data_IF_746355773421
#
_entry.id   IF_746355773421
#
_cell.length_a   1.000
_cell.length_b   1.000
_cell.length_c   1.000
_cell.angle_alpha   90.00
_cell.angle_beta   90.00
_cell.angle_gamma   90.00
#
_symmetry.space_group_name_H-M   'P 1'
#
loop_
_entity.id
_entity.type
_entity.pdbx_description
1 polymer ?
#
# COMPACT_ATOMS: atom_id res chain seq x y z
N UNK A 1 5.73 12.70 61.19
CA UNK A 1 4.81 11.15 61.42
C UNK A 1 6.19 10.45 60.99
N UNK A 2 6.10 9.11 61.66
CA UNK A 2 6.77 7.80 61.79
C UNK A 2 6.55 6.65 60.98
N UNK A 3 6.56 6.49 59.67
CA UNK A 3 5.95 5.61 58.83
C UNK A 3 6.26 4.56 59.56
N UNK A 4 5.64 3.58 60.12
CA UNK A 4 5.70 2.14 60.75
C UNK A 4 6.12 1.32 59.65
N UNK A 5 6.98 0.39 59.86
CA UNK A 5 7.58 -0.61 59.05
C UNK A 5 6.60 -1.70 58.21
N UNK A 6 5.89 -1.47 58.35
CA UNK A 6 4.56 -2.80 57.51
C UNK A 6 4.11 -1.82 56.84
N UNK A 7 3.83 -0.31 57.14
CA UNK A 7 3.28 0.26 55.59
C UNK A 7 4.27 0.30 54.42
N UNK A 8 5.29 0.25 54.87
CA UNK A 8 6.40 0.16 54.22
C UNK A 8 6.66 -0.62 53.05
N UNK A 9 6.84 -2.05 53.86
CA UNK A 9 6.66 -3.47 53.71
C UNK A 9 5.51 -3.12 52.61
N UNK A 10 4.52 -3.10 52.79
CA UNK A 10 3.12 -3.09 52.18
C UNK A 10 3.38 -2.24 51.04
N UNK A 11 3.96 -1.25 50.48
CA UNK A 11 4.26 -0.11 49.41
C UNK A 11 5.04 -0.98 48.76
N UNK A 12 6.26 -1.46 49.30
CA UNK A 12 7.25 -2.20 48.14
C UNK A 12 6.73 -3.26 47.56
N UNK A 13 5.89 -4.46 48.19
CA UNK A 13 5.30 -5.08 48.03
C UNK A 13 4.02 -4.93 46.95
N UNK A 14 3.58 -3.56 46.90
CA UNK A 14 2.60 -3.06 45.88
C UNK A 14 3.15 -2.80 44.40
N UNK A 15 4.52 -2.35 44.73
CA UNK A 15 4.57 -1.55 43.66
C UNK A 15 5.67 -2.76 42.80
N UNK A 16 6.35 -3.79 43.75
CA UNK A 16 6.77 -5.27 42.82
C UNK A 16 5.83 -5.99 41.86
N UNK A 17 4.61 -6.11 42.46
CA UNK A 17 3.20 -6.37 42.11
C UNK A 17 3.16 -6.07 40.55
N UNK A 18 2.87 -4.35 41.10
CA UNK A 18 1.95 -3.27 39.82
C UNK A 18 3.45 -3.67 38.50
N UNK A 19 4.44 -3.19 39.18
CA UNK A 19 5.62 -3.90 38.07
C UNK A 19 5.74 -4.70 37.77
N UNK A 20 5.35 -6.31 37.93
CA UNK A 20 5.32 -7.52 37.44
C UNK A 20 4.03 -7.60 36.50
N UNK A 21 3.17 -7.24 36.81
CA UNK A 21 2.07 -6.68 36.72
C UNK A 21 2.21 -6.37 34.37
N UNK A 22 2.68 -5.01 34.75
CA UNK A 22 3.25 -4.07 33.70
C UNK A 22 4.29 -4.69 32.43
N UNK A 23 5.14 -5.81 33.74
CA UNK A 23 6.46 -6.86 32.67
C UNK A 23 5.45 -7.53 31.90
N UNK A 24 4.43 -8.35 32.40
CA UNK A 24 3.74 -9.34 31.96
C UNK A 24 2.25 -8.90 30.96
N UNK A 25 2.16 -7.91 31.00
CA UNK A 25 1.27 -7.59 30.22
C UNK A 25 2.58 -6.93 28.76
N UNK A 26 3.29 -6.51 29.09
CA UNK A 26 4.09 -5.84 28.07
C UNK A 26 5.08 -7.06 26.96
N UNK A 27 5.27 -7.77 28.03
CA UNK A 27 5.94 -8.97 27.18
C UNK A 27 4.71 -9.98 26.84
N UNK A 28 3.50 -10.24 26.83
CA UNK A 28 2.55 -10.80 26.17
C UNK A 28 1.91 -10.04 24.97
N UNK A 29 2.01 -8.75 25.35
CA UNK A 29 1.56 -7.80 24.15
C UNK A 29 2.64 -7.87 23.07
N UNK A 30 4.31 -7.87 23.10
CA UNK A 30 4.92 -8.53 22.23
C UNK A 30 5.25 -9.81 21.95
N UNK A 31 4.59 -10.47 22.25
CA UNK A 31 4.75 -12.02 21.82
C UNK A 31 3.33 -12.40 20.73
N UNK A 32 2.14 -11.58 21.29
CA UNK A 32 0.97 -11.11 20.32
C UNK A 32 1.23 -10.93 19.18
N UNK A 33 2.10 -9.72 19.36
CA UNK A 33 2.36 -8.61 18.16
C UNK A 33 3.66 -9.05 17.30
N UNK A 34 4.37 -10.31 17.40
CA UNK A 34 5.55 -11.02 16.93
C UNK A 34 4.19 -12.30 16.26
N UNK A 35 3.74 -12.92 16.89
CA UNK A 35 2.68 -14.07 16.41
C UNK A 35 1.88 -13.46 14.92
N UNK A 36 0.94 -12.39 15.11
CA UNK A 36 0.41 -11.26 14.32
C UNK A 36 1.46 -10.76 13.40
N UNK A 37 2.99 -10.45 13.44
CA UNK A 37 4.29 -9.94 12.67
C UNK A 37 4.23 -11.01 11.88
N UNK A 38 4.58 -12.19 12.57
CA UNK A 38 4.66 -13.44 11.67
C UNK A 38 3.73 -14.52 10.84
N UNK A 39 2.54 -14.02 11.18
CA UNK A 39 1.40 -14.01 10.39
C UNK A 39 0.95 -13.24 9.15
N UNK A 40 1.63 -11.95 9.62
CA UNK A 40 1.53 -10.72 8.69
C UNK A 40 2.32 -11.05 7.43
N UNK A 41 2.09 -10.91 6.65
CA UNK A 41 2.59 -11.35 5.20
C UNK A 41 4.05 -10.41 5.19
N UNK A 42 4.67 -10.71 3.94
CA UNK A 42 6.02 -9.52 3.59
C UNK A 42 5.50 -8.13 2.78
N UNK A 43 5.94 -7.48 2.75
CA UNK A 43 5.44 -6.23 1.84
C UNK A 43 5.71 -7.08 0.00
N UNK A 44 4.70 -6.03 -0.43
CA UNK A 44 4.86 -6.45 -1.80
C UNK A 44 6.27 -6.26 -2.50
N UNK A 45 6.57 -5.20 -2.08
CA UNK A 45 8.28 -4.45 -2.63
C UNK A 45 8.92 -3.83 -1.36
N UNK A 46 10.69 -4.16 -1.25
CA UNK A 46 11.37 -3.47 -0.02
C UNK A 46 11.86 -2.28 -0.33
N UNK A 47 11.16 -1.41 -1.42
CA UNK A 47 11.48 -0.42 -1.63
C UNK A 47 10.12 0.56 -0.95
N UNK A 48 10.74 2.40 -0.46
CA UNK A 48 9.70 2.97 -0.02
C UNK A 48 8.91 4.19 -0.82
N UNK A 49 8.24 4.83 -0.60
CA UNK A 49 7.67 5.74 -1.27
C UNK A 49 8.50 7.02 -1.63
N UNK A 50 9.17 7.34 -1.04
CA UNK A 50 10.11 8.09 -1.30
C UNK A 50 11.47 7.74 -2.35
N UNK A 51 11.33 6.43 -2.89
CA UNK A 51 12.17 6.04 -3.95
C UNK A 51 11.73 5.66 -5.00
N UNK A 52 10.44 5.96 -5.18
CA UNK A 52 9.85 5.87 -6.57
C UNK A 52 9.49 7.88 -7.27
N UNK A 53 10.27 7.71 -8.37
CA UNK A 53 10.14 8.57 -9.25
C UNK A 53 8.92 8.87 -10.13
N UNK A 54 8.80 7.66 -10.86
CA UNK A 54 7.32 7.88 -11.56
C UNK A 54 6.25 6.74 -11.53
N UNK A 55 5.13 6.82 -11.55
CA UNK A 55 3.90 5.19 -11.40
C UNK A 55 3.78 6.02 -12.26
N UNK A 56 2.99 4.54 -13.29
CA UNK A 56 2.41 4.56 -14.52
C UNK A 56 1.62 3.30 -14.12
N UNK A 57 -0.41 3.64 -14.20
CA UNK A 57 -1.22 3.00 -13.91
C UNK A 57 -1.92 2.58 -15.46
N UNK A 58 -2.22 1.58 -15.94
CA UNK A 58 -2.75 1.03 -16.83
C UNK A 58 -3.53 0.47 -16.46
N UNK A 59 -4.99 0.81 -16.87
CA UNK A 59 -6.54 -0.12 -17.09
C UNK A 59 -6.82 -0.50 -18.45
N UNK A 60 -8.20 -1.34 -18.23
CA UNK A 60 -8.70 -1.56 -19.71
C UNK A 60 -9.37 0.05 -20.21
N UNK A 61 -9.75 1.13 -19.58
CA UNK A 61 -10.91 2.27 -19.18
C UNK A 61 -9.38 3.72 -19.00
N UNK A 62 -8.65 3.48 -18.79
CA UNK A 62 -7.95 4.65 -18.45
C UNK A 62 -6.72 4.61 -18.20
N UNK A 63 -5.23 5.94 -17.98
CA UNK A 63 -3.89 5.16 -18.54
C UNK A 63 -3.64 6.72 -17.62
N UNK A 64 -3.26 6.32 -16.75
CA UNK A 64 -2.83 7.59 -15.50
C UNK A 64 -1.31 7.42 -15.62
N UNK A 65 -0.34 8.22 -15.56
CA UNK A 65 1.03 8.73 -15.58
C UNK A 65 1.39 9.36 -14.77
N UNK A 66 2.32 9.21 -13.89
CA UNK A 66 2.11 10.28 -12.48
C UNK A 66 3.86 10.57 -12.49
N UNK A 67 4.23 11.50 -12.02
CA UNK A 67 5.69 11.68 -11.78
C UNK A 67 5.76 12.78 -10.34
N UNK A 68 6.54 12.13 -9.81
CA UNK A 68 6.92 12.81 -8.35
C UNK A 68 8.00 14.07 -8.82
N UNK A 69 7.46 15.06 -8.27
CA UNK A 69 8.74 16.53 -8.61
C UNK A 69 8.67 17.15 -7.30
N UNK A 70 9.90 17.76 -7.39
CA UNK A 70 10.03 18.68 -6.13
C UNK A 70 9.03 19.29 -5.74
N UNK A 71 7.76 19.96 -6.25
CA UNK A 71 6.49 20.33 -5.41
C UNK A 71 5.75 19.35 -5.15
N UNK A 72 5.38 18.21 -4.93
CA UNK A 72 5.24 17.09 -5.09
C UNK A 72 4.77 16.24 -6.13
N UNK A 73 3.45 15.32 -6.35
CA UNK A 73 3.31 14.31 -7.17
C UNK A 73 2.60 14.86 -8.41
N UNK A 74 2.53 14.85 -9.35
CA UNK A 74 2.24 15.90 -10.47
C UNK A 74 1.90 14.43 -11.74
N UNK A 75 0.44 14.87 -12.38
CA UNK A 75 -0.29 13.72 -13.33
C UNK A 75 0.17 14.53 -15.07
N UNK A 76 1.18 13.36 -15.50
CA UNK A 76 1.39 13.37 -17.01
C UNK A 76 0.42 13.59 -17.90
N UNK A 77 -0.52 12.09 -17.78
CA UNK A 77 -1.52 11.49 -18.92
C UNK A 77 -2.40 10.97 -18.05
N UNK A 78 -3.98 10.99 -18.24
CA UNK A 78 -4.02 11.53 -19.60
C UNK A 78 -4.46 13.09 -20.18
N UNK A 79 -3.85 13.98 -19.10
CA UNK A 79 -3.50 15.56 -18.75
C UNK A 79 -2.65 16.09 -17.67
N UNK A 80 -2.51 16.91 -18.00
CA UNK A 80 -0.68 17.67 -16.64
C UNK A 80 -1.82 18.26 -15.83
N UNK A 81 -1.74 17.97 -14.71
CA UNK A 81 -2.51 18.11 -13.60
C UNK A 81 -1.79 18.19 -11.85
N UNK A 82 -2.18 18.73 -10.90
CA UNK A 82 -1.73 18.68 -9.41
C UNK A 82 -2.36 17.59 -9.25
N UNK A 83 -1.73 16.47 -8.48
CA UNK A 83 -2.44 15.48 -7.48
C UNK A 83 -2.33 15.57 -6.07
N UNK A 84 -3.53 15.24 -5.69
CA UNK A 84 -3.66 14.91 -4.32
C UNK A 84 -2.47 13.74 -3.80
N UNK A 85 -1.72 14.29 -2.82
CA UNK A 85 -0.70 13.82 -2.18
C UNK A 85 -1.23 12.53 -1.11
N UNK A 86 -2.29 12.74 -0.90
CA UNK A 86 -3.12 11.31 -0.22
C UNK A 86 -3.46 10.58 -0.84
N UNK A 87 -4.26 10.82 -2.20
CA UNK A 87 -4.46 9.60 -3.32
C UNK A 87 -2.89 8.69 -3.80
N UNK A 88 -2.21 9.30 -3.45
CA UNK A 88 -0.97 8.35 -4.10
C UNK A 88 -0.32 7.86 -3.06
N UNK A 89 -0.17 8.53 -1.95
CA UNK A 89 0.40 7.80 -0.08
C UNK A 89 -0.64 6.39 -0.37
N UNK A 90 -2.17 6.38 -0.51
CA UNK A 90 -3.06 5.31 -0.57
C UNK A 90 -3.11 4.34 -1.17
N UNK A 91 -2.65 4.19 -3.04
CA UNK A 91 -2.24 3.25 -3.18
C UNK A 91 -0.77 3.16 -2.88
N UNK A 92 0.47 3.88 -2.89
CA UNK A 92 1.44 3.37 -1.97
C UNK A 92 1.48 2.42 -1.02
N UNK A 93 0.47 2.87 -0.29
CA UNK A 93 0.22 1.89 1.20
C UNK A 93 0.09 0.55 1.27
N UNK A 94 -0.84 0.11 -0.13
CA UNK A 94 -0.95 -1.50 -0.55
C UNK A 94 0.42 -2.24 -1.16
N UNK A 95 1.47 -1.25 -1.28
CA UNK A 95 2.55 -1.83 -1.86
C UNK A 95 3.58 -1.88 -1.22
N UNK A 96 3.64 -0.83 -0.08
CA UNK A 96 5.16 -0.85 0.43
C UNK A 96 4.87 -1.12 2.12
N UNK A 97 3.36 -0.69 2.57
CA UNK A 97 2.99 -0.62 3.69
C UNK A 97 2.33 -1.89 4.34
N UNK A 98 1.54 -2.33 3.78
CA UNK A 98 0.92 -3.26 4.48
C UNK A 98 0.84 -4.51 4.18
N UNK A 99 1.11 -5.70 5.21
CA UNK A 99 1.85 -6.68 5.13
C UNK A 99 0.50 -7.92 5.05
N UNK A 100 0.08 -7.43 3.80
CA UNK A 100 -1.49 -8.59 3.47
C UNK A 100 -1.26 -9.29 2.51
N UNK A 101 -0.34 -9.12 1.65
CA UNK A 101 0.42 -10.32 0.71
C UNK A 101 0.60 -11.55 1.23
N UNK A 102 -0.66 -13.00 1.00
CA UNK A 102 -0.04 -14.01 0.61
C UNK A 102 1.07 -14.23 -0.31
N UNK A 103 1.53 -15.59 -0.04
CA UNK A 103 2.56 -15.71 -1.41
C UNK A 103 2.26 -16.78 -1.96
N UNK A 104 1.72 -17.10 -2.87
CA UNK A 104 1.58 -18.22 -3.85
C UNK A 104 2.35 -18.97 -4.84
N UNK A 105 2.99 -20.16 -4.79
CA UNK A 105 3.99 -20.56 -5.89
C UNK A 105 2.80 -21.29 -6.96
N UNK A 106 2.54 -20.77 -7.93
CA UNK A 106 2.04 -21.14 -8.79
C UNK A 106 2.32 -22.15 -10.12
N UNK A 107 2.04 -22.65 -10.93
CA UNK A 107 2.65 -22.95 -12.41
C UNK A 107 2.06 -21.76 -13.17
N UNK A 108 3.37 -21.74 -14.19
CA UNK A 108 3.31 -20.99 -14.99
C UNK A 108 1.87 -20.94 -16.13
N UNK A 109 1.55 -21.80 -16.62
CA UNK A 109 0.55 -22.01 -16.96
C UNK A 109 -0.84 -22.00 -16.64
N UNK A 110 -0.82 -21.81 -14.92
CA UNK A 110 -2.11 -21.60 -14.43
C UNK A 110 -2.54 -20.35 -13.85
N UNK A 111 -1.73 -19.30 -14.62
CA UNK A 111 -1.67 -17.39 -14.81
C UNK A 111 -3.05 -17.37 -15.00
N UNK A 112 -3.67 -17.90 -15.91
CA UNK A 112 -5.05 -18.01 -16.42
C UNK A 112 -5.92 -17.82 -15.74
N UNK A 113 -6.06 -18.68 -14.87
CA UNK A 113 -7.22 -19.24 -13.70
C UNK A 113 -7.03 -17.84 -12.91
N UNK A 114 -5.48 -17.19 -12.87
CA UNK A 114 -5.78 -16.23 -11.68
C UNK A 114 -6.09 -15.00 -12.54
N UNK A 115 -6.85 -15.32 -13.70
CA UNK A 115 -6.58 -13.68 -14.32
C UNK A 115 -5.51 -12.44 -14.39
N UNK A 116 -4.36 -13.32 -14.37
CA UNK A 116 -3.04 -13.07 -14.55
C UNK A 116 -2.30 -12.67 -15.88
N UNK A 117 -3.03 -13.25 -17.14
CA UNK A 117 -2.69 -13.82 -18.41
C UNK A 117 -2.80 -12.30 -19.11
N UNK A 118 -4.28 -11.99 -18.65
CA UNK A 118 -4.69 -10.83 -19.43
C UNK A 118 -5.36 -10.00 -17.46
N UNK A 119 -4.26 -8.99 -17.47
CA UNK A 119 -4.33 -8.85 -16.03
C UNK A 119 -5.58 -7.30 -16.38
N UNK A 120 -6.15 -7.08 -15.17
CA UNK A 120 -7.11 -6.27 -15.50
C UNK A 120 -6.94 -4.91 -15.25
N UNK A 121 -5.68 -4.58 -14.34
CA UNK A 121 -5.22 -3.84 -14.08
C UNK A 121 -3.40 -3.64 -14.17
N UNK A 122 -2.27 -3.06 -14.41
CA UNK A 122 -0.69 -3.00 -14.53
C UNK A 122 -0.12 -1.46 -13.91
N UNK A 123 0.11 -2.09 -12.92
CA UNK A 123 0.80 -0.78 -12.55
C UNK A 123 2.34 -0.82 -12.38
N UNK A 124 3.05 0.08 -12.72
CA UNK A 124 4.59 -0.03 -13.30
C UNK A 124 5.36 1.03 -11.93
N UNK A 125 6.11 1.03 -11.63
CA UNK A 125 6.77 1.92 -10.89
C UNK A 125 8.46 2.19 -11.28
N UNK A 126 8.85 2.99 -11.62
CA UNK A 126 9.89 3.95 -11.79
C UNK A 126 11.15 4.57 -10.47
N UNK A 127 12.24 3.56 -10.12
CA UNK A 127 12.40 4.42 -8.71
C UNK A 127 13.64 5.11 -9.35
N UNK A 128 14.21 6.10 -8.29
CA UNK A 128 15.57 6.85 -8.34
C UNK A 128 16.78 6.18 -8.78
N UNK A 129 17.00 4.97 -8.46
CA UNK A 129 18.15 4.19 -9.09
C UNK A 129 17.54 3.82 -11.03
N UNK A 130 17.06 3.95 -11.21
CA UNK A 130 16.20 3.28 -12.84
C UNK A 130 15.72 1.97 -13.13
N UNK A 131 15.66 1.27 -11.76
CA UNK A 131 15.02 0.10 -11.58
C UNK A 131 13.49 0.73 -12.09
N UNK A 132 12.60 0.05 -12.73
CA UNK A 132 11.12 -0.61 -13.00
C UNK A 132 10.96 -1.71 -12.88
N UNK A 133 9.73 -1.66 -11.79
CA UNK A 133 8.93 -2.76 -10.84
C UNK A 133 7.11 -2.47 -11.84
N UNK A 134 6.72 -3.95 -11.85
CA UNK A 134 5.80 -4.10 -13.15
C UNK A 134 4.75 -4.72 -11.64
N UNK A 135 3.74 -4.48 -11.59
CA UNK A 135 2.60 -4.94 -10.53
C UNK A 135 1.25 -5.36 -11.78
N UNK A 136 1.16 -6.62 -11.74
CA UNK A 136 0.27 -7.53 -12.17
C UNK A 136 -1.09 -7.35 -11.61
N UNK A 137 -2.63 -7.03 -11.72
CA UNK A 137 -3.24 -7.19 -11.13
C UNK A 137 -4.75 -8.18 -11.45
N UNK A 138 -4.54 -9.25 -11.33
CA UNK A 138 -5.79 -10.55 -11.75
C UNK A 138 -7.14 -10.27 -11.76
N UNK A 139 -7.60 -11.78 -11.36
CA UNK A 139 -9.21 -11.51 -10.91
C UNK A 139 -9.11 -11.48 -9.23
N UNK A 140 -10.29 -11.29 -8.62
CA UNK A 140 -10.42 -11.68 -7.44
C UNK A 140 -10.44 -13.41 -6.94
N UNK A 141 -10.15 -13.11 -5.46
CA UNK A 141 -10.33 -14.51 -5.13
C UNK A 141 -11.78 -14.73 -5.27
N UNK A 142 -12.17 -16.21 -5.00
CA UNK A 142 -13.30 -16.57 -4.55
C UNK A 142 -14.46 -16.03 -3.61
N UNK A 143 -13.45 -15.52 -2.25
CA UNK A 143 -14.07 -15.09 -1.51
C UNK A 143 -14.45 -13.68 -1.58
N UNK A 144 -13.96 -12.96 -2.72
CA UNK A 144 -14.18 -11.38 -3.09
C UNK A 144 -13.47 -9.98 -2.46
N UNK A 145 -12.63 -10.60 -1.40
CA UNK A 145 -11.93 -9.78 -0.42
C UNK A 145 -10.35 -9.54 -0.75
N UNK A 146 -10.31 -10.62 -1.66
CA UNK A 146 -8.37 -10.47 -2.16
C UNK A 146 -8.42 -10.24 -3.52
N UNK A 147 -7.38 -9.85 -3.89
CA UNK A 147 -7.04 -9.97 -5.48
C UNK A 147 -5.89 -10.76 -5.72
N UNK A 148 -5.58 -11.61 -6.87
CA UNK A 148 -4.20 -11.84 -6.95
C UNK A 148 -3.49 -11.38 -7.85
N UNK A 149 -2.15 -10.56 -7.55
CA UNK A 149 -1.50 -9.76 -8.04
C UNK A 149 0.19 -10.58 -8.07
N UNK A 150 0.68 -10.03 -9.51
CA UNK A 150 1.80 -10.85 -9.88
C UNK A 150 3.04 -10.01 -10.08
N UNK A 151 4.18 -9.77 -8.83
CA UNK A 151 5.25 -9.11 -8.90
C UNK A 151 6.21 -9.31 -10.06
N UNK A 152 6.68 -8.23 -10.63
CA UNK A 152 7.42 -8.83 -11.65
C UNK A 152 8.83 -8.19 -11.22
N UNK A 153 10.22 -8.82 -11.11
CA UNK A 153 10.95 -8.08 -10.60
C UNK A 153 11.66 -6.79 -12.21
N UNK A 154 12.86 -6.44 -11.29
CA UNK A 154 13.18 -5.05 -12.07
C UNK A 154 13.75 -5.15 -13.54
N UNK A 155 13.22 -4.72 -14.64
CA UNK A 155 13.42 -5.32 -15.86
C UNK A 155 14.68 -3.98 -16.12
N UNK A 156 15.68 -3.98 -16.30
CA UNK A 156 16.71 -3.20 -16.82
C UNK A 156 16.58 -2.42 -18.32
N UNK A 157 15.23 -2.20 -18.34
CA UNK A 157 14.87 -1.48 -19.36
C UNK A 157 14.65 -2.06 -20.69
N UNK A 158 13.81 -3.55 -20.68
CA UNK A 158 13.59 -4.39 -21.83
C UNK A 158 12.74 -5.49 -21.64
N UNK A 159 11.40 -4.96 -21.69
CA UNK A 159 10.31 -5.70 -21.72
C UNK A 159 9.76 -7.24 -22.07
N UNK A 160 10.76 -7.26 -23.30
CA UNK A 160 10.87 -8.27 -23.98
C UNK A 160 11.49 -9.22 -23.65
N UNK A 161 12.67 -9.05 -23.07
CA UNK A 161 13.42 -10.06 -22.17
C UNK A 161 13.24 -11.38 -21.06
N UNK A 162 12.74 -10.71 -20.16
CA UNK A 162 11.92 -10.67 -18.88
C UNK A 162 10.51 -11.38 -18.97
N UNK A 163 9.72 -11.15 -20.01
CA UNK A 163 8.59 -12.11 -20.48
C UNK A 163 8.98 -13.19 -21.14
N UNK A 164 10.40 -13.34 -21.37
CA UNK A 164 11.27 -15.00 -22.43
C UNK A 164 11.73 -15.80 -20.96
N UNK A 165 12.30 -14.86 -20.18
CA UNK A 165 12.61 -15.43 -18.69
C UNK A 165 11.95 -16.04 -17.91
N UNK A 166 10.63 -15.53 -17.73
CA UNK A 166 9.70 -15.76 -16.97
C UNK A 166 8.72 -16.82 -17.68
N UNK A 167 9.19 -16.86 -19.30
CA UNK A 167 8.43 -18.35 -19.70
C UNK A 167 8.96 -19.33 -19.81
N UNK A 168 10.37 -19.53 -18.96
CA UNK A 168 11.59 -20.86 -18.95
C UNK A 168 11.22 -21.19 -17.56
N UNK A 169 10.49 -20.63 -16.50
CA UNK A 169 10.25 -21.09 -15.35
C UNK A 169 9.04 -21.88 -15.14
N UNK A 170 8.79 -22.84 -15.11
CA UNK A 170 8.03 -24.14 -15.01
C UNK A 170 6.99 -23.35 -13.78
N UNK A 171 7.43 -22.58 -12.22
CA UNK A 171 6.19 -22.34 -11.41
C UNK A 171 6.72 -20.39 -11.18
N UNK A 172 5.85 -20.02 -11.11
CA UNK A 172 5.70 -18.57 -10.98
C UNK A 172 4.77 -18.38 -10.01
N UNK A 173 5.66 -17.20 -9.02
CA UNK A 173 4.81 -16.36 -7.19
C UNK A 173 4.07 -15.33 -7.79
N UNK A 174 3.01 -15.52 -7.23
CA UNK A 174 2.13 -14.74 -6.91
C UNK A 174 1.63 -14.32 -5.51
N UNK A 175 0.81 -13.39 -5.62
CA UNK A 175 0.54 -12.64 -4.14
C UNK A 175 -0.94 -12.47 -4.45
N UNK A 176 -1.73 -12.59 -3.21
CA UNK A 176 -3.08 -12.19 -2.74
C UNK A 176 -3.00 -11.02 -2.13
N UNK A 177 -3.50 -9.54 -2.24
CA UNK A 177 -4.04 -8.56 -1.73
C UNK A 177 -5.23 -7.81 -1.59
N UNK A 178 -4.85 -7.49 -0.22
CA UNK A 178 -6.67 -6.85 -0.05
C UNK A 178 -7.65 -6.22 -1.07
N UNK A 179 -8.64 -6.48 -1.22
CA UNK A 179 -9.74 -5.54 -2.17
C UNK A 179 -9.30 -3.84 -2.04
N UNK A 180 -8.75 -3.50 -1.39
CA UNK A 180 -8.79 -2.24 -0.84
C UNK A 180 -7.72 -1.75 -2.05
N UNK A 181 -6.59 -2.53 -2.34
CA UNK A 181 -5.75 -2.39 -3.57
C UNK A 181 -6.58 -2.04 -5.19
N UNK A 182 -7.68 -2.76 -5.25
CA UNK A 182 -8.43 -2.38 -6.36
C UNK A 182 -9.42 -1.29 -6.26
N UNK A 183 -9.84 -1.21 -4.90
CA UNK A 183 -10.30 0.37 -4.95
C UNK A 183 -9.81 1.23 -5.18
N UNK A 184 -8.36 1.58 -4.79
CA UNK A 184 -7.14 2.11 -4.67
C UNK A 184 -6.63 2.69 -6.34
N UNK A 185 -7.00 1.16 -6.94
CA UNK A 185 -6.68 1.18 -8.52
C UNK A 185 -7.49 2.25 -9.43
N UNK A 186 -8.73 1.22 -9.22
CA UNK A 186 -10.15 1.78 -9.99
C UNK A 186 -10.75 3.36 -9.72
N UNK A 187 -9.83 4.15 -9.04
CA UNK A 187 -9.77 5.70 -8.76
C UNK A 187 -10.06 5.74 -9.85
N UNK A 188 -10.97 6.79 -10.11
CA UNK A 188 -11.21 8.10 -11.36
C UNK A 188 -10.15 8.69 -11.78
N UNK A 189 -9.85 9.09 -12.72
CA UNK A 189 -8.35 10.39 -12.65
C UNK A 189 -8.63 11.58 -11.89
N UNK A 190 -10.18 11.64 -11.93
CA UNK A 190 -10.33 13.16 -11.47
C UNK A 190 -10.05 13.08 -9.96
N UNK A 191 -10.13 11.94 -9.27
CA UNK A 191 -10.23 12.04 -7.77
C UNK A 191 -8.95 11.72 -7.62
N UNK A 192 -7.89 12.08 -8.07
CA UNK A 192 -6.61 12.08 -8.09
C UNK A 192 -5.97 13.31 -7.80
N UNK A 193 -6.99 14.03 -8.18
CA UNK A 193 -6.59 16.15 -8.43
C UNK A 193 -6.93 16.69 -7.08
N UNK A 194 -5.99 17.42 -6.93
CA UNK A 194 -6.66 18.72 -5.58
C UNK A 194 -7.53 19.02 -6.33
N UNK A 195 -8.80 18.78 -5.42
CA UNK A 195 -10.24 19.22 -5.24
C UNK A 195 -10.13 20.50 -5.25
N UNK A 196 -10.35 21.37 -5.63
CA UNK A 196 -10.62 22.63 -6.01
C UNK A 196 -11.72 23.32 -4.77
N UNK A 197 -11.01 23.81 -4.05
CA UNK A 197 -12.28 24.21 -2.75
C UNK A 197 -13.59 25.14 -3.39
N UNK A 198 -15.23 24.27 -3.07
CA UNK A 198 -15.88 24.84 -3.53
C UNK A 198 -16.15 26.36 -3.26
N UNK A 199 -15.83 27.09 -4.12
CA UNK A 199 -15.94 28.85 -3.99
C UNK A 199 -17.20 28.89 -4.51
N UNK A 200 -17.97 28.87 -3.50
CA UNK A 200 -19.49 28.49 -3.49
C UNK A 200 -20.35 28.93 -1.94
N UNK A 201 -19.71 29.55 -1.03
CA UNK A 201 -21.14 30.67 -0.05
C UNK A 201 -21.14 32.24 -0.69
N UNK A 202 -21.47 32.49 -1.38
CA UNK A 202 -21.94 34.13 -1.22
C UNK A 202 -22.92 34.15 0.06
N UNK A 203 -22.21 33.59 1.16
CA UNK A 203 -22.85 34.82 2.15
C UNK A 203 -23.27 36.58 1.56
N UNK A 204 -24.00 36.91 1.04
CA UNK A 204 -25.11 37.62 0.29
C UNK A 204 -24.50 39.14 1.82
N UNK A 205 -23.67 40.39 1.27
CA UNK A 205 -23.72 41.18 2.31
C UNK A 205 -25.29 41.73 1.68
N UNK A 206 -26.02 42.06 2.98
CA UNK A 206 -26.93 43.19 2.76
C UNK A 206 -26.45 44.33 2.54
N UNK A 207 -26.28 44.65 1.60
CA UNK A 207 -26.36 46.23 0.98
C UNK A 207 -27.80 46.91 1.37
N UNK A 208 -27.45 48.16 1.75
CA UNK A 208 -28.50 49.52 1.87
C UNK A 208 -30.32 48.57 2.43
N UNK A 209 -30.57 49.60 3.22
CA UNK A 209 -30.97 50.78 3.00
C UNK A 209 -31.41 51.42 4.50
N UNK A 210 -31.24 52.80 4.36
CA UNK A 210 -31.91 54.09 5.44
C UNK A 210 -31.11 54.29 6.87
#
# INVERSE_FOLDING_TARGET
MKLQRSTLVLFVTAIALSGSVLIYENQRSEELNRQEAATMAEPLFAFTEADIQELFLQRLDAEILLENTATGWQMKAPRKATVEPAAVAYLLDFLTGKPTSQTLTVAAGDLAEFGLDQPRATVEFKLANGKIYRLRVGAPEFSGNTLYVQTLAPEDGTAAEAAAEAAGTEEVTIHTVSNGLASAIARPAQDWLVSEPADGEPTALPAEEQ
#
